data_IF_595360428593
#
_entry.id   IF_595360428593
#
_cell.length_a   1.000
_cell.length_b   1.000
_cell.length_c   1.000
_cell.angle_alpha   90.00
_cell.angle_beta   90.00
_cell.angle_gamma   90.00
#
_symmetry.space_group_name_H-M   'P 1'
#
loop_
_entity.id
_entity.type
_entity.pdbx_description
1 polymer ?
#
# COMPACT_ATOMS: atom_id res chain seq x y z
N UNK A 1 -15.88 -78.95 35.41
CA UNK A 1 -14.91 -77.85 36.08
C UNK A 1 -14.28 -77.26 34.56
N UNK A 2 -13.26 -77.92 33.59
CA UNK A 2 -12.88 -77.33 32.54
C UNK A 2 -13.32 -76.40 31.92
N UNK A 3 -14.26 -77.00 31.26
CA UNK A 3 -15.36 -76.27 30.61
C UNK A 3 -16.03 -75.11 30.62
N UNK A 4 -16.29 -74.99 32.22
CA UNK A 4 -16.82 -74.17 32.77
C UNK A 4 -15.79 -72.62 32.20
N UNK A 5 -14.16 -73.09 32.71
CA UNK A 5 -13.56 -72.24 33.36
C UNK A 5 -13.15 -71.81 31.62
N UNK A 6 -13.39 -72.74 30.80
CA UNK A 6 -12.86 -72.45 29.16
C UNK A 6 -13.64 -71.15 29.01
N UNK A 7 -14.97 -71.54 29.02
CA UNK A 7 -16.40 -70.48 28.69
C UNK A 7 -15.88 -69.33 29.49
N UNK A 8 -15.75 -69.12 30.55
CA UNK A 8 -15.31 -67.76 31.36
C UNK A 8 -14.58 -67.37 30.54
N UNK A 9 -13.09 -67.73 30.79
CA UNK A 9 -11.85 -67.34 29.85
C UNK A 9 -12.72 -66.21 28.37
N UNK A 10 -13.16 -67.04 27.87
CA UNK A 10 -14.04 -66.80 26.10
C UNK A 10 -14.84 -65.66 26.38
N UNK A 11 -15.99 -65.82 27.33
CA UNK A 11 -16.41 -64.60 27.73
C UNK A 11 -15.89 -63.21 27.92
N UNK A 12 -14.70 -63.69 28.57
CA UNK A 12 -13.67 -62.37 29.59
C UNK A 12 -12.88 -61.85 27.91
N UNK A 13 -12.36 -63.01 27.44
CA UNK A 13 -11.88 -62.51 26.14
C UNK A 13 -12.63 -61.05 24.90
N UNK A 14 -14.11 -62.06 24.54
CA UNK A 14 -14.90 -61.66 24.07
C UNK A 14 -15.50 -60.17 24.67
N UNK A 15 -15.37 -60.05 25.71
CA UNK A 15 -15.60 -58.51 26.57
C UNK A 15 -14.74 -58.07 26.72
N UNK A 16 -13.51 -57.65 26.52
CA UNK A 16 -12.02 -57.19 26.52
C UNK A 16 -12.11 -56.70 25.10
N UNK A 17 -12.39 -57.63 24.07
CA UNK A 17 -12.20 -57.37 22.80
C UNK A 17 -13.45 -56.17 21.78
N UNK A 18 -14.52 -56.32 23.15
CA UNK A 18 -15.20 -55.37 22.77
C UNK A 18 -15.31 -54.32 23.33
N UNK A 19 -14.96 -53.92 24.49
CA UNK A 19 -14.79 -52.79 25.15
C UNK A 19 -13.47 -52.18 24.58
N UNK A 20 -12.38 -52.99 24.03
CA UNK A 20 -11.10 -52.64 23.12
C UNK A 20 -11.77 -51.76 21.34
N UNK A 21 -12.62 -52.40 21.12
CA UNK A 21 -13.28 -51.94 19.52
C UNK A 21 -14.44 -50.52 19.74
N UNK A 22 -14.92 -50.76 21.01
CA UNK A 22 -15.80 -49.76 21.31
C UNK A 22 -15.14 -48.27 21.84
N UNK A 23 -14.15 -48.49 22.50
CA UNK A 23 -13.26 -47.38 22.82
C UNK A 23 -12.56 -46.62 21.92
N UNK A 24 -12.04 -47.41 20.90
CA UNK A 24 -11.34 -47.38 19.66
C UNK A 24 -12.29 -46.77 18.30
N UNK A 25 -13.63 -47.15 18.47
CA UNK A 25 -14.36 -46.66 17.79
C UNK A 25 -14.79 -45.12 18.42
N UNK A 26 -14.88 -44.93 19.92
CA UNK A 26 -15.72 -43.72 20.42
C UNK A 26 -14.28 -42.33 20.23
N UNK A 27 -13.05 -43.13 20.21
CA UNK A 27 -11.70 -41.80 19.92
C UNK A 27 -12.07 -41.33 18.72
N UNK A 28 -11.76 -42.49 17.75
CA UNK A 28 -12.04 -41.94 16.09
C UNK A 28 -13.79 -41.55 16.17
N UNK A 29 -14.73 -41.01 16.57
CA UNK A 29 -15.69 -40.57 15.91
C UNK A 29 -15.46 -38.80 17.02
N UNK A 30 -14.69 -39.17 18.58
CA UNK A 30 -14.43 -37.86 19.09
C UNK A 30 -13.54 -36.85 18.24
N UNK A 31 -12.49 -37.86 17.76
CA UNK A 31 -11.64 -37.12 16.69
C UNK A 31 -12.35 -36.49 15.62
N UNK A 32 -13.00 -36.78 14.91
CA UNK A 32 -13.98 -36.63 13.53
C UNK A 32 -14.48 -35.43 14.13
N UNK A 33 -15.34 -35.19 15.09
CA UNK A 33 -16.08 -34.38 15.42
C UNK A 33 -15.02 -33.14 15.90
N UNK A 34 -14.18 -33.31 16.85
CA UNK A 34 -13.24 -32.10 17.36
C UNK A 34 -12.60 -31.60 15.65
N UNK A 35 -12.25 -32.68 14.61
CA UNK A 35 -11.72 -31.60 13.32
C UNK A 35 -12.61 -31.40 12.70
N UNK A 36 -13.47 -31.86 12.68
CA UNK A 36 -14.94 -30.41 11.91
C UNK A 36 -15.45 -30.22 12.71
N UNK A 37 -15.60 -29.54 14.03
CA UNK A 37 -15.35 -28.23 14.52
C UNK A 37 -14.40 -27.12 14.39
N UNK A 38 -13.22 -27.73 14.88
CA UNK A 38 -12.39 -26.63 14.69
C UNK A 38 -12.09 -26.24 13.09
N UNK A 39 -12.75 -27.05 12.11
CA UNK A 39 -12.52 -26.55 10.70
C UNK A 39 -13.84 -25.24 10.06
N UNK A 40 -14.65 -26.07 11.11
CA UNK A 40 -16.01 -25.03 10.75
C UNK A 40 -15.14 -23.93 11.69
N UNK A 41 -15.45 -23.98 13.09
CA UNK A 41 -14.16 -22.60 13.43
C UNK A 41 -13.42 -21.69 12.72
N UNK A 42 -12.70 -22.37 12.18
CA UNK A 42 -11.55 -21.74 11.16
C UNK A 42 -11.79 -21.40 9.66
N UNK A 43 -13.30 -22.13 9.13
CA UNK A 43 -13.67 -21.11 8.10
C UNK A 43 -14.75 -20.41 8.37
N UNK A 44 -15.41 -20.42 9.76
CA UNK A 44 -16.25 -19.02 10.03
C UNK A 44 -15.25 -17.89 10.31
N UNK A 45 -14.35 -18.15 10.99
CA UNK A 45 -13.22 -16.89 11.25
C UNK A 45 -12.94 -16.47 9.82
N UNK A 46 -12.17 -17.56 9.29
CA UNK A 46 -11.73 -16.67 7.83
C UNK A 46 -12.73 -16.48 6.73
N UNK A 47 -13.99 -16.71 6.86
CA UNK A 47 -15.38 -15.97 6.59
C UNK A 47 -15.34 -14.18 6.64
N UNK A 48 -15.68 -14.16 8.70
CA UNK A 48 -15.14 -13.19 9.08
C UNK A 48 -14.42 -12.34 9.42
N UNK A 49 -13.37 -12.71 9.10
CA UNK A 49 -12.07 -12.39 8.31
C UNK A 49 -11.71 -11.18 7.06
N UNK A 50 -12.55 -12.13 6.01
CA UNK A 50 -12.67 -11.62 4.64
C UNK A 50 -13.61 -10.66 4.53
N UNK A 51 -14.58 -10.47 5.43
CA UNK A 51 -15.68 -10.08 5.22
C UNK A 51 -15.50 -8.26 5.76
N UNK A 52 -14.61 -8.39 6.69
CA UNK A 52 -13.92 -7.50 8.11
C UNK A 52 -13.01 -6.80 6.80
N UNK A 53 -12.53 -7.34 6.55
CA UNK A 53 -11.28 -6.62 4.93
C UNK A 53 -12.01 -6.34 4.28
N UNK A 54 -13.02 -6.90 3.39
CA UNK A 54 -13.75 -6.27 2.59
C UNK A 54 -14.43 -4.98 2.81
N UNK A 55 -14.93 -5.25 4.00
CA UNK A 55 -15.65 -3.88 4.52
C UNK A 55 -14.96 -2.86 4.76
N UNK A 56 -13.96 -2.90 5.19
CA UNK A 56 -12.29 -1.95 5.43
C UNK A 56 -12.03 -1.68 4.51
N UNK A 57 -12.12 -2.47 3.04
CA UNK A 57 -11.49 -2.03 1.70
C UNK A 57 -12.97 -1.20 1.08
N UNK A 58 -13.99 -1.26 1.36
CA UNK A 58 -15.26 -0.88 1.29
C UNK A 58 -15.02 1.01 1.80
N UNK A 59 -14.84 0.91 2.81
CA UNK A 59 -14.85 1.64 4.15
C UNK A 59 -13.49 2.59 3.52
N UNK A 60 -12.18 2.05 3.24
CA UNK A 60 -11.42 3.13 2.25
C UNK A 60 -11.60 3.68 1.06
N UNK A 61 -12.38 2.54 0.37
CA UNK A 61 -13.08 3.33 -0.97
C UNK A 61 -14.01 4.60 -0.46
N UNK A 62 -15.17 4.90 0.44
CA UNK A 62 -15.82 5.82 0.70
C UNK A 62 -15.45 6.69 1.29
N UNK A 63 -14.33 6.39 2.47
CA UNK A 63 -13.27 7.08 2.87
C UNK A 63 -12.02 7.84 2.12
N UNK A 64 -12.82 9.06 1.29
CA UNK A 64 -11.82 8.91 -0.04
C UNK A 64 -10.36 9.59 0.30
N UNK A 65 -9.89 10.12 -0.50
CA UNK A 65 -8.47 10.76 -0.71
C UNK A 65 -8.31 11.78 0.66
N UNK A 66 -9.55 12.10 1.45
CA UNK A 66 -9.42 13.08 2.14
C UNK A 66 -8.62 12.60 3.53
N UNK A 67 -9.11 11.27 3.90
CA UNK A 67 -8.92 10.40 5.39
C UNK A 67 -7.46 9.83 4.78
N UNK A 68 -7.06 9.46 3.74
CA UNK A 68 -5.93 9.25 2.97
C UNK A 68 -4.60 9.94 3.51
N UNK A 69 -5.42 11.76 3.10
CA UNK A 69 -4.53 12.68 3.98
C UNK A 69 -4.38 13.08 5.23
N UNK A 70 -5.71 12.84 6.00
CA UNK A 70 -5.18 13.15 7.31
C UNK A 70 -4.40 12.02 7.66
N UNK A 71 -4.35 10.89 7.33
CA UNK A 71 -3.30 9.76 7.98
C UNK A 71 -1.79 9.80 7.62
N UNK A 72 -2.09 10.77 6.48
CA UNK A 72 -0.47 11.45 6.33
C UNK A 72 -0.07 12.16 6.86
N UNK A 73 -1.10 13.22 7.07
CA UNK A 73 -0.72 14.82 7.71
C UNK A 73 -0.33 13.94 9.14
N UNK A 74 -0.86 13.12 9.61
CA UNK A 74 -0.46 12.53 11.15
C UNK A 74 0.70 12.01 11.19
N UNK A 75 1.40 11.25 10.06
CA UNK A 75 2.63 10.92 9.94
C UNK A 75 3.89 11.52 9.60
N UNK A 76 3.78 12.62 9.26
CA UNK A 76 4.44 13.82 8.12
C UNK A 76 5.40 14.47 9.54
N UNK A 77 5.31 14.70 10.73
CA UNK A 77 6.01 15.00 11.69
C UNK A 77 6.87 14.15 11.92
N UNK A 78 6.51 12.58 12.19
CA UNK A 78 7.68 11.66 12.59
C UNK A 78 8.72 11.28 11.52
N UNK A 79 8.35 11.56 10.34
CA UNK A 79 9.16 11.72 8.87
C UNK A 79 10.36 12.90 8.98
N UNK A 80 9.63 13.72 9.10
CA UNK A 80 10.04 15.35 8.87
C UNK A 80 11.31 15.39 10.07
N UNK A 81 11.41 14.97 11.54
CA UNK A 81 12.00 14.65 12.37
C UNK A 81 12.90 14.08 12.37
N UNK A 82 12.85 12.85 11.45
CA UNK A 82 14.04 11.57 11.31
C UNK A 82 14.65 12.00 9.88
N UNK A 83 14.13 12.97 8.99
CA UNK A 83 14.83 13.57 7.82
C UNK A 83 15.32 14.89 7.99
N UNK A 84 14.86 15.78 9.11
CA UNK A 84 15.82 16.86 9.91
C UNK A 84 16.90 16.53 10.89
N UNK A 85 17.07 15.29 11.52
CA UNK A 85 17.85 15.13 12.43
C UNK A 85 19.45 15.01 12.04
N UNK A 86 19.69 14.35 10.72
CA UNK A 86 21.17 14.87 10.36
C UNK A 86 21.27 16.25 9.86
N UNK A 87 20.46 16.69 9.11
CA UNK A 87 20.18 18.24 8.58
C UNK A 87 20.32 19.33 9.85
N UNK A 88 19.79 18.97 11.29
CA UNK A 88 19.79 19.87 12.08
C UNK A 88 21.17 19.72 12.40
N UNK A 89 21.95 18.97 13.02
CA UNK A 89 23.22 18.33 13.68
C UNK A 89 24.37 19.74 12.51
N UNK A 90 24.11 20.28 11.23
CA UNK A 90 24.85 20.99 10.65
C UNK A 90 24.43 22.29 10.81
N UNK A 91 25.17 22.62 12.10
CA UNK A 91 24.94 24.39 12.44
C UNK A 91 25.85 25.56 11.11
N UNK A 92 26.43 24.99 10.50
CA UNK A 92 27.66 25.93 9.69
C UNK A 92 28.32 25.21 8.89
N UNK A 93 27.96 25.09 7.30
CA UNK A 93 28.78 24.68 6.20
C UNK A 93 30.14 25.51 6.18
N UNK A 94 30.48 25.73 6.70
CA UNK A 94 32.17 26.63 6.08
C UNK A 94 32.69 25.64 5.18
N UNK A 95 32.66 26.17 3.77
CA UNK A 95 33.16 25.83 2.34
C UNK A 95 34.52 26.49 2.05
N UNK A 96 35.67 25.77 2.84
CA UNK A 96 37.25 26.26 2.77
C UNK A 96 37.60 25.81 1.80
N UNK A 97 37.47 26.97 0.41
CA UNK A 97 38.10 26.83 -0.91
C UNK A 97 39.90 27.12 -0.48
N UNK A 98 40.09 26.06 0.26
CA UNK A 98 42.07 25.73 -0.06
C UNK A 98 42.11 26.23 -1.33
N UNK A 99 42.67 27.82 -1.31
CA UNK A 99 42.88 28.46 -2.61
C UNK A 99 44.42 27.77 -2.72
N UNK A 100 45.00 26.77 -3.65
CA UNK A 100 45.82 26.66 -4.37
C UNK A 100 46.33 27.78 -5.84
N UNK A 101 47.02 28.41 -5.92
CA UNK A 101 47.06 29.28 -6.74
C UNK A 101 47.38 29.73 -7.96
N UNK A 102 46.08 28.40 -8.43
CA UNK A 102 46.04 28.25 -10.03
C UNK A 102 44.20 27.69 -10.13
N UNK A 103 43.30 27.76 -8.56
CA UNK A 103 41.89 27.50 -9.05
C UNK A 103 41.00 28.89 -9.24
N UNK A 104 40.73 29.35 -10.51
CA UNK A 104 39.41 29.40 -11.09
C UNK A 104 38.03 29.64 -9.69
N UNK A 105 37.72 30.10 -8.90
CA UNK A 105 36.80 29.89 -7.91
C UNK A 105 36.06 28.88 -7.77
N UNK A 106 35.80 28.59 -6.08
CA UNK A 106 35.16 27.42 -5.92
C UNK A 106 33.52 27.12 -6.51
N UNK A 107 32.93 28.13 -6.88
CA UNK A 107 31.71 28.05 -7.65
C UNK A 107 32.09 27.49 -9.32
N UNK A 108 32.79 27.92 -10.18
CA UNK A 108 33.44 26.96 -11.52
C UNK A 108 33.64 25.61 -11.10
N UNK A 109 34.22 25.19 -10.27
CA UNK A 109 34.31 23.85 -9.64
C UNK A 109 33.30 22.91 -9.80
N UNK A 110 32.43 23.70 -8.60
CA UNK A 110 30.80 23.33 -8.61
C UNK A 110 29.79 22.98 -9.55
N UNK A 111 29.96 24.17 -10.63
CA UNK A 111 28.81 24.08 -11.78
C UNK A 111 30.08 22.76 -12.41
N UNK A 112 30.99 23.04 -12.62
CA UNK A 112 31.93 21.67 -14.07
C UNK A 112 31.69 20.36 -12.99
N UNK A 113 31.42 19.81 -11.89
CA UNK A 113 31.79 18.88 -10.77
C UNK A 113 29.81 18.41 -11.29
N UNK A 114 28.76 19.19 -11.40
CA UNK A 114 27.44 19.06 -11.34
C UNK A 114 27.39 18.62 -12.95
N UNK A 115 27.96 19.64 -13.68
CA UNK A 115 27.93 18.88 -15.30
C UNK A 115 28.79 17.41 -15.46
N UNK A 116 29.83 17.33 -15.25
CA UNK A 116 30.56 16.02 -15.22
C UNK A 116 29.53 15.00 -14.20
N UNK A 117 29.21 15.25 -13.74
CA UNK A 117 28.33 14.11 -12.61
C UNK A 117 27.36 13.51 -13.59
N UNK A 118 26.34 14.67 -14.30
CA UNK A 118 25.26 14.50 -14.92
C UNK A 118 25.80 13.79 -16.01
N UNK A 119 26.62 14.13 -16.64
CA UNK A 119 27.49 13.45 -18.13
C UNK A 119 27.71 11.82 -17.74
N UNK A 120 28.47 11.66 -16.37
CA UNK A 120 28.55 10.51 -15.88
C UNK A 120 27.25 9.65 -15.69
N UNK A 121 26.39 10.34 -15.17
CA UNK A 121 24.92 9.43 -14.71
C UNK A 121 24.42 8.74 -15.77
N UNK A 122 24.60 10.28 -17.19
CA UNK A 122 23.28 9.56 -18.73
C UNK A 122 24.48 8.28 -19.21
N UNK A 123 25.64 8.76 -18.83
CA UNK A 123 26.83 6.99 -19.80
C UNK A 123 26.01 6.23 -18.92
N UNK A 124 26.32 5.76 -17.76
CA UNK A 124 26.14 4.87 -17.00
C UNK A 124 24.78 4.23 -16.87
N UNK A 125 23.66 5.20 -16.89
CA UNK A 125 22.29 4.73 -17.51
C UNK A 125 22.18 3.97 -18.91
N UNK A 126 22.92 5.41 -19.84
CA UNK A 126 22.65 4.19 -21.14
C UNK A 126 23.41 3.53 -21.49
N UNK A 127 24.74 2.91 -20.45
CA UNK A 127 25.76 1.62 -20.71
C UNK A 127 24.26 0.51 -20.16
N UNK A 128 24.04 0.94 -18.82
CA UNK A 128 23.36 -0.16 -17.63
C UNK A 128 21.81 -0.59 -18.53
N UNK A 129 21.32 0.19 -18.98
CA UNK A 129 19.83 -0.09 -19.34
C UNK A 129 19.38 0.46 -21.18
N UNK A 130 19.97 0.62 -21.52
CA UNK A 130 20.21 1.16 -22.88
C UNK A 130 19.20 2.19 -23.18
N UNK A 131 18.85 2.86 -21.80
CA UNK A 131 18.00 4.32 -22.19
C UNK A 131 18.97 5.35 -22.34
N UNK A 132 18.44 5.87 -23.31
CA UNK A 132 19.16 7.42 -23.91
C UNK A 132 18.03 8.70 -23.54
N UNK A 133 18.27 9.38 -22.32
CA UNK A 133 17.64 10.10 -21.98
C UNK A 133 17.38 11.38 -22.19
N UNK A 134 18.90 11.79 -23.07
CA UNK A 134 18.80 12.47 -24.14
C UNK A 134 17.94 12.71 -25.29
N UNK A 135 17.45 11.74 -25.94
CA UNK A 135 16.33 11.34 -26.94
C UNK A 135 14.93 11.48 -26.20
N UNK A 136 14.86 10.59 -24.96
CA UNK A 136 13.75 10.84 -24.02
C UNK A 136 13.44 12.28 -23.95
N UNK A 137 13.99 12.92 -23.51
CA UNK A 137 13.73 14.27 -23.39
C UNK A 137 13.97 15.35 -24.55
N UNK A 138 14.53 15.36 -25.74
CA UNK A 138 13.99 15.92 -27.01
C UNK A 138 12.49 15.20 -27.19
N UNK A 139 12.39 14.25 -27.32
CA UNK A 139 10.79 13.62 -27.82
C UNK A 139 9.87 13.79 -26.27
N UNK A 140 10.28 14.55 -25.31
CA UNK A 140 8.91 15.26 -24.39
C UNK A 140 8.91 16.22 -24.68
N UNK A 141 10.08 17.17 -24.71
CA UNK A 141 9.83 18.36 -24.93
C UNK A 141 9.11 18.65 -26.83
N UNK A 142 9.46 17.53 -27.85
CA UNK A 142 8.82 17.81 -29.03
C UNK A 142 7.59 17.11 -28.92
N UNK A 143 7.10 16.46 -27.87
CA UNK A 143 5.85 16.31 -27.82
C UNK A 143 5.15 17.81 -26.73
N UNK A 144 5.59 18.18 -25.90
CA UNK A 144 5.08 19.45 -25.69
C UNK A 144 4.40 21.18 -26.53
N UNK A 145 4.98 20.47 -27.69
CA UNK A 145 4.91 21.44 -29.03
C UNK A 145 3.97 21.04 -29.68
N UNK A 146 3.17 20.05 -29.32
CA UNK A 146 1.62 19.82 -30.57
C UNK A 146 0.42 19.44 -29.74
N UNK A 147 -0.54 20.58 -29.85
CA UNK A 147 -1.61 20.68 -29.88
C UNK A 147 -2.59 21.05 -28.55
N UNK A 148 -2.71 22.63 -28.71
CA UNK A 148 -4.37 22.85 -28.61
C UNK A 148 -4.92 23.83 -27.13
N UNK A 149 -4.39 24.38 -26.54
CA UNK A 149 -5.01 25.26 -25.72
C UNK A 149 -4.89 26.38 -26.23
N UNK A 150 -5.62 26.93 -26.91
CA UNK A 150 -6.35 28.27 -27.65
C UNK A 150 -7.98 29.15 -27.86
N UNK A 151 -8.96 27.60 -27.63
CA UNK A 151 -10.19 28.83 -27.77
C UNK A 151 -11.09 27.44 -26.80
N UNK A 152 -11.39 27.83 -25.34
CA UNK A 152 -12.23 28.24 -24.46
C UNK A 152 -12.21 28.67 -23.73
N UNK A 153 -12.17 30.04 -23.32
CA UNK A 153 -12.72 31.20 -23.04
C UNK A 153 -13.61 32.27 -23.03
N UNK A 154 -14.27 32.31 -24.04
CA UNK A 154 -15.39 33.35 -24.23
C UNK A 154 -17.18 32.45 -23.97
N UNK A 155 -17.32 31.14 -23.48
CA UNK A 155 -18.97 30.88 -22.69
C UNK A 155 -19.58 30.63 -21.77
N UNK A 156 -18.55 30.74 -20.84
CA UNK A 156 -18.74 30.56 -19.42
C UNK A 156 -19.19 32.16 -18.52
N UNK A 157 -19.44 33.39 -19.40
CA UNK A 157 -19.92 34.77 -18.62
C UNK A 157 -21.22 34.86 -18.91
N UNK A 158 -21.54 34.74 -20.16
CA UNK A 158 -22.60 35.12 -20.29
C UNK A 158 -24.54 34.26 -19.92
N UNK A 159 -24.41 33.26 -18.95
CA UNK A 159 -25.37 32.10 -17.97
C UNK A 159 -25.69 32.81 -16.80
N UNK A 160 -24.81 33.33 -16.09
CA UNK A 160 -25.02 33.94 -14.65
C UNK A 160 -25.81 35.17 -14.53
N UNK A 161 -26.04 36.12 -15.63
CA UNK A 161 -26.91 37.44 -15.48
C UNK A 161 -27.82 36.92 -15.89
N UNK A 162 -28.34 35.62 -16.75
CA UNK A 162 -29.61 35.81 -17.21
C UNK A 162 -30.87 35.09 -16.47
N UNK A 163 -30.92 34.56 -14.82
CA UNK A 163 -31.69 33.82 -14.13
C UNK A 163 -31.91 34.52 -13.08
N UNK A 164 -31.89 36.04 -12.66
CA UNK A 164 -32.36 36.55 -11.30
C UNK A 164 -33.05 37.84 -12.14
N UNK A 165 -34.14 37.82 -12.58
CA UNK A 165 -35.61 38.70 -12.45
C UNK A 165 -36.58 38.07 -13.65
N UNK A 166 -37.08 37.32 -12.75
CA UNK A 166 -38.43 36.33 -13.08
C UNK A 166 -39.18 35.40 -12.42
N UNK A 167 -39.63 35.88 -10.67
CA UNK A 167 -40.13 35.37 -10.04
C UNK A 167 -40.26 36.17 -8.63
N UNK A 168 -41.54 37.24 -8.83
CA UNK A 168 -42.36 37.64 -8.21
C UNK A 168 -43.71 38.46 -8.33
N UNK A 169 -44.65 37.72 -8.84
CA UNK A 169 -45.88 38.10 -9.43
C UNK A 169 -47.07 37.37 -8.99
N UNK A 170 -47.13 37.05 -7.57
CA UNK A 170 -48.62 36.50 -7.17
C UNK A 170 -48.88 37.77 -5.66
N UNK A 171 -49.34 37.92 -4.89
CA UNK A 171 -51.36 38.03 -4.84
C UNK A 171 -51.48 39.69 -4.58
N UNK A 172 -52.77 39.87 -5.11
CA UNK A 172 -53.70 40.91 -4.41
C UNK A 172 -54.03 41.79 -3.03
N UNK A 173 -53.96 43.13 -3.74
CA UNK A 173 -55.28 43.79 -3.04
C UNK A 173 -55.78 44.77 -3.90
#
# INVERSE_FOLDING_TARGET
LEEEENKRRRSIADAEAYEVTKRAQAEAENERIKGESEAEVIRQRGIAEAESKERMAKAMEHYGEAAIMEMLISVLPEYAEKVSAPLSQIKDMKVIDMGGSNSQGGSAKVANSVTSTMLGIQESLKETTGMDLKAMLESYVSRGNVNDFGQKENQTFEEASATKEEDLSFDEE
#
